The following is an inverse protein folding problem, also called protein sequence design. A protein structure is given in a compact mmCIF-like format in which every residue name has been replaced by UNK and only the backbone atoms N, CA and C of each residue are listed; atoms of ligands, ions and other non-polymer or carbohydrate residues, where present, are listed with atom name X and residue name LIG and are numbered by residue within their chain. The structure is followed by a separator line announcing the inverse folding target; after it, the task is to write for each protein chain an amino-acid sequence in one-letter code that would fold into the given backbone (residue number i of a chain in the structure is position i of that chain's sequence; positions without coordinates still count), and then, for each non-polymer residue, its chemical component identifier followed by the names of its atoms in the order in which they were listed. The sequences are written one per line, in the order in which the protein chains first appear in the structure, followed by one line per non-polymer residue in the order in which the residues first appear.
data_IF_989260389997
#
_entry.id   IF_989260389997
#
_cell.length_a   1.000
_cell.length_b   1.000
_cell.length_c   1.000
_cell.angle_alpha   90.00
_cell.angle_beta   90.00
_cell.angle_gamma   90.00
#
_symmetry.space_group_name_H-M   'P 1'
#
loop_
_entity.id
_entity.type
_entity.pdbx_description
1 polymer ?
#
# COMPACT_ATOMS: atom_id res chain seq x y z
N UNK A 1 24.85 13.33 15.43
CA UNK A 1 24.71 11.33 15.14
C UNK A 1 25.90 10.36 15.42
N UNK A 2 25.87 9.56 16.35
CA UNK A 2 27.18 8.74 16.45
C UNK A 2 26.83 7.51 14.83
N UNK A 3 27.91 8.15 14.40
CA UNK A 3 28.17 7.46 13.05
C UNK A 3 28.24 6.03 12.93
N UNK A 4 29.32 5.50 14.03
CA UNK A 4 30.00 3.54 14.51
C UNK A 4 28.26 3.33 14.31
N UNK A 5 27.81 3.30 15.53
CA UNK A 5 26.12 3.06 15.41
C UNK A 5 25.33 2.80 14.81
N UNK A 6 25.05 4.25 13.38
CA UNK A 6 24.45 3.77 12.23
C UNK A 6 24.92 3.50 11.23
N UNK A 7 26.05 3.36 11.24
CA UNK A 7 26.93 2.01 10.38
C UNK A 7 26.41 0.51 10.40
N UNK A 8 26.69 0.42 11.91
CA UNK A 8 26.01 -0.88 12.30
C UNK A 8 24.62 -1.36 11.82
N UNK A 9 23.88 -0.19 12.38
CA UNK A 9 22.55 -0.72 11.94
C UNK A 9 21.56 -0.74 10.63
N UNK A 10 22.68 0.45 9.58
CA UNK A 10 22.88 0.41 8.32
C UNK A 10 23.21 -1.18 7.67
N UNK A 11 24.06 -1.66 8.24
CA UNK A 11 25.05 -3.17 7.59
C UNK A 11 24.06 -3.77 7.98
N UNK A 12 22.89 -3.94 8.84
CA UNK A 12 22.08 -5.06 9.40
C UNK A 12 21.03 -5.91 8.50
N UNK A 13 21.15 -6.99 7.80
CA UNK A 13 20.54 -7.72 6.74
C UNK A 13 19.69 -8.25 7.51
N UNK A 14 18.47 -7.90 7.41
CA UNK A 14 16.91 -8.32 7.78
C UNK A 14 16.69 -9.88 7.35
N UNK A 15 17.31 -10.23 5.84
CA UNK A 15 17.04 -11.78 5.15
C UNK A 15 18.34 -12.63 5.31
N UNK A 16 19.34 -12.09 6.05
CA UNK A 16 20.27 -13.08 6.24
C UNK A 16 19.57 -14.66 7.26
N UNK A 17 19.89 -15.20 7.54
CA UNK A 17 20.31 -16.34 6.22
C UNK A 17 19.04 -16.07 5.42
N UNK A 18 19.42 -16.37 3.90
CA UNK A 18 18.62 -16.42 2.64
C UNK A 18 17.05 -17.14 2.57
N UNK A 19 16.04 -17.08 2.91
CA UNK A 19 14.79 -17.64 2.77
C UNK A 19 13.91 -17.46 1.72
N UNK A 20 13.70 -18.52 1.30
CA UNK A 20 12.32 -18.36 1.13
C UNK A 20 11.04 -17.40 1.18
N UNK A 21 10.89 -17.32 2.60
CA UNK A 21 10.33 -16.54 2.96
C UNK A 21 10.76 -15.42 3.88
N UNK A 22 11.41 -14.63 3.88
CA UNK A 22 12.31 -14.04 3.82
C UNK A 22 12.12 -13.14 5.25
N UNK A 23 12.69 -11.98 5.45
CA UNK A 23 11.74 -10.86 6.49
C UNK A 23 10.90 -9.97 5.46
N UNK A 24 12.10 -9.45 4.44
CA UNK A 24 11.18 -8.52 3.42
C UNK A 24 10.34 -9.18 2.75
N UNK A 25 10.40 -9.84 2.00
CA UNK A 25 9.71 -11.12 1.56
C UNK A 25 7.84 -11.30 1.95
N UNK A 26 8.40 -11.52 3.49
CA UNK A 26 6.79 -11.57 4.09
C UNK A 26 6.36 -10.08 4.45
N UNK A 27 7.27 -8.97 4.38
CA UNK A 27 6.72 -7.75 4.96
C UNK A 27 5.74 -7.27 3.58
N UNK A 28 6.39 -7.33 2.05
CA UNK A 28 5.96 -7.17 0.91
C UNK A 28 5.00 -8.07 0.81
N UNK A 29 4.51 -9.26 1.03
CA UNK A 29 3.21 -10.24 0.44
C UNK A 29 2.26 -9.91 1.57
N UNK A 30 2.39 -9.35 2.70
CA UNK A 30 1.27 -9.52 3.68
C UNK A 30 0.57 -7.81 4.01
N UNK A 31 1.62 -6.83 3.26
CA UNK A 31 1.21 -5.53 3.09
C UNK A 31 0.83 -4.94 1.46
N UNK A 32 0.66 -6.20 1.14
CA UNK A 32 0.90 -5.83 -1.11
C UNK A 32 1.83 -4.83 -0.76
N UNK A 33 3.26 -4.23 -0.71
CA UNK A 33 3.81 -3.70 -0.65
C UNK A 33 4.94 -3.88 -2.28
N UNK A 34 5.41 -2.94 -2.89
CA UNK A 34 6.46 -3.26 -4.24
C UNK A 34 7.73 -3.40 -3.16
N UNK A 35 8.59 -3.78 -3.74
CA UNK A 35 10.31 -4.20 -3.42
C UNK A 35 11.05 -2.80 -2.56
N UNK A 36 10.84 -2.10 -3.60
CA UNK A 36 11.30 -0.89 -3.38
C UNK A 36 10.58 -0.31 -2.02
N UNK A 37 9.09 -0.11 -1.98
CA UNK A 37 8.44 0.87 -1.15
C UNK A 37 9.25 0.39 0.26
N UNK A 38 9.01 -1.36 -0.18
CA UNK A 38 9.34 -2.15 1.40
C UNK A 38 10.53 -1.71 1.72
N UNK A 39 11.96 -1.75 0.67
CA UNK A 39 13.04 -1.59 1.24
C UNK A 39 13.23 0.15 1.92
N UNK A 40 12.61 1.36 1.17
CA UNK A 40 12.15 2.71 1.95
C UNK A 40 11.73 2.23 3.53
N UNK A 41 10.41 1.64 3.64
CA UNK A 41 9.98 1.39 4.87
C UNK A 41 10.94 0.35 5.62
N UNK A 42 11.70 -0.24 5.49
CA UNK A 42 12.78 -0.97 6.17
C UNK A 42 14.15 0.22 6.55
N UNK A 43 14.23 1.13 5.64
CA UNK A 43 15.26 2.37 6.17
C UNK A 43 14.96 3.04 6.69
N UNK A 44 13.72 3.11 6.65
CA UNK A 44 12.69 4.31 7.70
C UNK A 44 12.55 3.87 9.32
N UNK A 45 12.58 2.07 9.35
CA UNK A 45 12.31 1.49 10.68
C UNK A 45 13.72 1.30 10.94
N UNK A 46 14.71 1.45 10.54
CA UNK A 46 16.09 1.54 10.94
C UNK A 46 16.91 3.12 11.67
N UNK A 47 16.06 4.15 10.69
CA UNK A 47 16.02 5.07 11.59
C UNK A 47 15.06 5.81 12.52
N UNK A 48 14.27 5.15 12.73
CA UNK A 48 13.31 5.21 14.28
C UNK A 48 14.31 4.48 15.19
N UNK A 49 14.06 2.94 14.66
CA UNK A 49 15.26 2.37 15.92
C UNK A 49 16.50 3.23 16.91
N UNK A 50 17.35 3.34 15.26
CA UNK A 50 17.99 4.63 16.04
C UNK A 50 18.12 5.61 16.86
N UNK A 51 16.85 6.38 16.71
CA UNK A 51 16.26 7.98 17.68
C UNK A 51 15.83 6.80 19.05
N UNK A 52 15.47 5.46 19.19
CA UNK A 52 14.83 4.70 20.03
C UNK A 52 15.71 4.78 20.74
N UNK A 53 16.90 4.14 20.29
CA UNK A 53 17.83 3.73 21.00
C UNK A 53 19.05 4.73 21.76
N UNK A 54 19.56 5.93 20.95
CA UNK A 54 19.90 7.05 21.21
C UNK A 54 19.21 7.98 22.08
N UNK A 55 18.14 8.17 22.35
CA UNK A 55 17.25 9.18 23.07
C UNK A 55 16.89 8.43 24.32
N UNK A 56 16.37 9.29 25.35
CA UNK A 56 16.26 8.86 26.34
C UNK A 56 14.23 9.29 26.92
N UNK A 57 14.18 9.88 25.73
CA UNK A 57 12.13 10.20 25.39
C UNK A 57 11.79 9.12 24.78
N UNK A 58 10.47 8.49 24.99
CA UNK A 58 9.97 7.96 24.30
C UNK A 58 9.70 8.88 22.95
N UNK A 59 9.53 7.80 22.11
CA UNK A 59 9.48 8.09 20.46
C UNK A 59 8.10 7.13 19.88
N UNK A 60 7.74 7.51 19.03
CA UNK A 60 6.48 7.15 18.34
C UNK A 60 6.73 7.33 16.72
N UNK A 61 6.37 5.63 16.14
CA UNK A 61 6.39 5.61 14.79
C UNK A 61 5.69 6.18 14.19
N UNK A 62 5.76 6.21 12.49
CA UNK A 62 4.83 6.32 11.72
C UNK A 62 3.98 5.03 11.50
N UNK A 63 2.50 5.18 10.94
CA UNK A 63 2.29 3.56 11.07
C UNK A 63 2.58 2.35 9.69
N UNK A 64 3.16 2.63 8.95
CA UNK A 64 4.00 1.91 7.81
C UNK A 64 5.47 1.65 9.07
N UNK A 65 5.78 2.48 9.78
CA UNK A 65 7.62 2.33 10.37
C UNK A 65 6.75 0.82 11.54
N UNK A 66 5.63 1.40 12.18
CA UNK A 66 5.17 0.44 13.25
C UNK A 66 4.75 -0.73 12.19
N UNK A 67 3.98 -1.33 10.95
CA UNK A 67 4.01 -2.09 10.74
C UNK A 67 5.27 -2.92 10.04
N UNK A 68 6.28 -2.59 9.82
CA UNK A 68 7.80 -3.01 10.01
C UNK A 68 7.96 -3.62 11.47
N UNK A 69 8.33 -2.63 12.49
CA UNK A 69 8.62 -3.13 13.72
C UNK A 69 7.33 -4.17 14.31
N UNK A 70 6.16 -4.49 14.17
CA UNK A 70 5.82 -5.26 14.35
C UNK A 70 5.67 -6.64 13.65
N UNK A 71 6.25 -6.70 12.51
CA UNK A 71 6.61 -8.08 11.75
C UNK A 71 8.40 -8.27 12.24
N UNK A 72 8.72 -7.64 12.51
CA UNK A 72 10.37 -7.47 13.33
C UNK A 72 10.18 -8.50 14.56
N UNK A 73 9.02 -8.01 15.42
CA UNK A 73 8.92 -8.56 17.05
C UNK A 73 8.48 -9.80 16.60
N UNK A 74 7.89 -10.48 15.33
CA UNK A 74 7.78 -11.54 15.38
C UNK A 74 8.72 -12.74 15.03
N UNK A 75 9.98 -11.91 14.41
CA UNK A 75 11.41 -12.55 13.94
C UNK A 75 11.99 -12.39 15.57
N UNK A 76 11.49 -13.23 16.38
CA UNK A 76 12.38 -12.63 17.86
C UNK A 76 13.76 -12.82 18.01
N UNK A 77 14.50 -13.42 17.53
CA UNK A 77 15.59 -13.75 16.84
C UNK A 77 16.35 -12.52 15.97
N UNK A 78 15.98 -12.45 15.36
CA UNK A 78 16.49 -10.87 14.49
C UNK A 78 16.11 -9.95 15.00
N UNK A 79 15.47 -9.87 16.12
CA UNK A 79 14.74 -9.05 16.65
C UNK A 79 15.93 -8.40 18.20
N UNK A 80 16.01 -9.99 18.29
CA UNK A 80 16.93 -9.47 19.39
C UNK A 80 18.57 -9.08 19.20
N UNK A 81 19.19 -9.61 18.20
CA UNK A 81 20.33 -9.53 17.28
C UNK A 81 20.39 -8.17 16.90
N UNK A 82 19.19 -7.51 16.51
CA UNK A 82 19.18 -5.91 16.07
C UNK A 82 19.65 -5.24 17.77
N UNK A 83 18.66 -5.58 18.30
CA UNK A 83 18.71 -4.93 19.81
C UNK A 83 20.33 -5.04 20.41
N UNK A 84 20.68 -6.14 20.06
CA UNK A 84 21.91 -5.93 20.75
C UNK A 84 23.40 -5.19 20.06
N UNK A 85 23.11 -4.79 18.65
CA UNK A 85 23.67 -3.61 17.68
C UNK A 85 23.55 -2.34 18.62
N UNK A 86 21.92 -2.30 18.49
CA UNK A 86 21.78 -0.58 19.16
C UNK A 86 22.43 -1.03 20.59
N UNK A 87 22.93 -1.73 21.02
CA UNK A 87 23.24 -1.94 22.87
C UNK A 87 22.11 -1.73 23.88
N UNK A 88 20.22 -1.72 23.15
CA UNK A 88 19.12 -0.80 23.94
C UNK A 88 18.34 -2.03 23.82
N UNK A 89 17.52 -2.62 24.74
CA UNK A 89 16.30 -3.58 24.41
C UNK A 89 15.31 -2.43 24.28
N UNK A 90 14.71 -2.19 22.74
CA UNK A 90 13.32 -1.14 22.47
C UNK A 90 12.25 -2.04 23.01
N UNK A 91 11.37 -1.85 23.63
CA UNK A 91 9.70 -2.47 24.30
C UNK A 91 9.05 -2.02 23.24
N UNK A 92 7.91 -2.38 22.69
CA UNK A 92 6.97 -1.51 22.36
C UNK A 92 5.77 -2.07 23.31
N UNK A 93 5.24 -0.91 22.92
CA UNK A 93 3.96 -0.50 23.65
C UNK A 93 2.46 -0.33 23.12
N UNK A 94 1.68 -0.87 23.07
CA UNK A 94 0.73 -1.25 22.10
C UNK A 94 -0.32 0.14 22.85
N UNK A 95 -1.10 1.00 21.64
CA UNK A 95 -1.64 2.23 22.25
C UNK A 95 -2.54 1.14 22.87
N UNK A 96 -3.26 2.15 24.27
CA UNK A 96 -4.17 1.29 24.75
C UNK A 96 -5.64 2.48 24.87
N UNK A 97 -6.78 2.32 24.54
CA UNK A 97 -7.76 3.23 24.37
C UNK A 97 -8.04 4.07 25.48
N UNK A 98 -7.23 4.66 26.27
CA UNK A 98 -7.13 5.28 27.64
C UNK A 98 -6.43 6.58 26.93
N UNK A 99 -7.44 8.10 27.22
CA UNK A 99 -7.50 9.22 26.70
C UNK A 99 -6.29 9.87 27.19
N UNK A 100 -5.48 10.00 28.80
CA UNK A 100 -4.16 9.92 28.93
C UNK A 100 -3.02 9.49 28.45
N UNK A 101 -3.23 8.44 27.61
CA UNK A 101 -1.77 7.50 27.23
C UNK A 101 -2.51 7.79 25.54
N UNK A 102 -3.49 9.06 24.86
CA UNK A 102 -3.64 9.47 23.71
C UNK A 102 -2.93 10.60 23.34
N UNK A 103 -2.77 11.50 24.86
CA UNK A 103 -1.84 13.06 24.22
C UNK A 103 -0.44 12.37 24.36
N UNK A 104 0.40 11.46 25.71
CA UNK A 104 1.38 11.05 26.13
C UNK A 104 1.64 10.35 24.08
N UNK A 105 0.96 9.48 23.04
CA UNK A 105 1.69 8.76 22.00
C UNK A 105 1.78 10.37 20.85
N UNK A 106 0.90 10.83 21.21
CA UNK A 106 0.51 12.38 20.32
C UNK A 106 1.75 13.32 20.41
N UNK A 107 2.22 13.53 21.83
CA UNK A 107 3.40 14.32 22.09
C UNK A 107 5.00 13.12 21.41
N UNK A 108 5.01 12.31 22.05
CA UNK A 108 5.56 11.28 21.35
C UNK A 108 5.77 11.67 19.64
N UNK A 109 4.57 11.76 18.65
CA UNK A 109 5.15 11.70 17.21
C UNK A 109 5.38 12.87 17.07
N UNK A 110 4.28 13.94 17.32
CA UNK A 110 5.80 15.22 17.30
C UNK A 110 7.19 15.53 17.61
N UNK A 111 7.55 14.90 18.82
CA UNK A 111 8.83 14.93 19.25
C UNK A 111 9.89 14.06 18.05
N UNK A 112 9.35 12.84 17.66
CA UNK A 112 10.00 12.34 16.86
C UNK A 112 10.13 12.39 15.89
N UNK A 113 9.33 13.16 14.92
CA UNK A 113 9.47 14.28 14.29
C UNK A 113 10.33 15.12 14.39
N UNK A 114 10.58 16.02 15.34
CA UNK A 114 11.81 16.42 15.54
C UNK A 114 13.14 16.05 15.48
N UNK A 115 12.97 15.32 15.99
CA UNK A 115 14.44 14.25 16.78
C UNK A 115 14.25 14.04 14.87
N UNK A 116 13.89 13.45 14.16
CA UNK A 116 14.25 12.53 13.24
C UNK A 116 14.69 13.97 11.90
N UNK A 117 13.82 15.43 12.40
CA UNK A 117 14.47 16.09 11.29
C UNK A 117 15.70 16.45 11.86
N UNK A 118 16.39 16.92 12.81
CA UNK A 118 17.37 17.19 13.76
C UNK A 118 18.55 15.55 13.19
N UNK A 119 18.26 14.85 13.05
CA UNK A 119 19.45 13.84 12.55
C UNK A 119 19.11 13.01 11.55
N UNK A 120 18.22 13.27 10.94
CA UNK A 120 17.86 12.89 9.35
C UNK A 120 17.64 13.44 7.64
N UNK A 121 17.19 14.59 8.60
CA UNK A 121 16.58 15.75 7.56
C UNK A 121 14.96 15.52 7.54
N UNK A 122 14.48 15.95 6.43
CA UNK A 122 12.72 16.19 5.99
C UNK A 122 12.65 14.68 6.37
N UNK A 123 11.31 14.15 6.65
CA UNK A 123 10.61 12.66 6.77
C UNK A 123 10.68 12.48 5.59
N UNK A 124 10.80 11.38 4.70
CA UNK A 124 9.58 10.87 3.31
C UNK A 124 8.09 11.08 3.64
N UNK A 125 7.40 11.94 3.07
CA UNK A 125 6.12 11.72 3.06
C UNK A 125 5.22 10.65 2.92
N UNK A 126 5.86 10.03 2.24
CA UNK A 126 5.42 8.74 1.66
C UNK A 126 5.53 7.27 2.50
N UNK A 127 5.97 7.56 3.88
CA UNK A 127 6.30 6.53 4.97
C UNK A 127 5.89 6.65 6.21
N UNK A 128 6.32 8.51 6.24
CA UNK A 128 5.83 9.27 7.32
C UNK A 128 4.42 9.93 7.48
N UNK A 129 4.01 10.44 6.70
CA UNK A 129 2.84 10.71 6.62
C UNK A 129 1.27 10.26 6.15
N UNK A 130 1.19 9.20 5.22
CA UNK A 130 0.52 7.81 5.22
C UNK A 130 0.07 6.85 6.23
N UNK A 131 -1.00 6.37 6.08
CA UNK A 131 -1.50 5.21 6.66
C UNK A 131 -0.70 3.92 5.94
N UNK A 132 -0.91 3.87 5.08
CA UNK A 132 -0.46 3.05 3.80
C UNK A 132 0.07 3.29 2.92
N UNK A 133 0.81 2.23 2.14
CA UNK A 133 0.93 2.51 0.75
C UNK A 133 0.31 3.51 -0.38
N UNK A 134 -1.03 2.93 -0.33
CA UNK A 134 -1.98 3.50 -1.55
C UNK A 134 -2.45 4.46 -1.35
N UNK A 135 -2.56 4.99 -0.08
CA UNK A 135 -2.73 6.70 0.13
C UNK A 135 -2.25 7.88 -0.54
N UNK A 136 -1.18 7.78 -0.88
CA UNK A 136 -0.12 8.29 -1.86
C UNK A 136 -1.00 8.12 -3.37
N UNK A 137 -2.04 7.28 -3.70
CA UNK A 137 -2.62 7.41 -4.64
C UNK A 137 -4.31 8.43 -4.52
N UNK A 138 -4.72 8.85 -3.47
CA UNK A 138 -5.56 9.84 -2.90
C UNK A 138 -7.01 9.23 -3.37
N UNK A 139 -7.02 7.71 -3.59
CA UNK A 139 -8.07 6.63 -4.06
C UNK A 139 -9.31 7.41 -3.05
N UNK A 140 -10.50 7.39 -3.84
CA UNK A 140 -11.75 7.56 -2.78
C UNK A 140 -11.86 5.97 -2.46
N UNK A 141 -12.39 6.50 -1.14
CA UNK A 141 -12.72 4.93 -0.35
C UNK A 141 -13.96 4.40 -0.86
N UNK A 142 -13.86 3.17 -0.93
CA UNK A 142 -15.06 2.66 -1.99
C UNK A 142 -16.38 2.40 -0.90
N UNK A 143 -17.27 3.26 -1.39
CA UNK A 143 -18.63 3.06 -0.48
C UNK A 143 -19.47 1.64 -0.46
N UNK A 144 -19.01 0.68 -1.18
CA UNK A 144 -19.35 -0.30 -1.30
C UNK A 144 -18.73 -1.85 -0.95
N UNK A 145 -18.69 -2.85 -1.07
CA UNK A 145 -18.33 -4.05 -1.44
C UNK A 145 -18.36 -4.53 -2.23
N UNK A 146 -17.59 -4.96 -2.61
CA UNK A 146 -17.29 -5.71 -4.32
C UNK A 146 -18.00 -6.58 -4.32
N UNK A 147 -18.62 -7.56 -3.69
CA UNK A 147 -19.80 -8.78 -3.62
C UNK A 147 -21.16 -8.31 -3.61
N UNK A 148 -21.36 -6.74 -2.87
CA UNK A 148 -22.77 -6.35 -3.28
C UNK A 148 -23.01 -5.85 -4.34
N UNK A 149 -22.15 -4.92 -4.48
CA UNK A 149 -22.02 -4.47 -6.33
C UNK A 149 -22.57 -5.48 -7.32
N UNK A 150 -21.49 -6.95 -7.33
CA UNK A 150 -21.72 -7.92 -7.90
C UNK A 150 -22.92 -8.50 -7.96
N UNK A 151 -23.52 -8.97 -6.75
CA UNK A 151 -25.14 -9.35 -6.95
C UNK A 151 -26.05 -8.12 -7.21
N UNK A 152 -26.32 -7.10 -6.99
CA UNK A 152 -27.05 -6.00 -7.43
C UNK A 152 -26.83 -6.13 -9.04
N UNK A 153 -26.38 -6.12 -9.79
CA UNK A 153 -25.66 -6.43 -10.89
C UNK A 153 -26.44 -7.52 -11.25
N UNK A 154 -26.06 -8.75 -11.13
CA UNK A 154 -26.37 -9.89 -11.57
C UNK A 154 -27.74 -9.42 -11.65
N UNK A 155 -28.38 -9.28 -10.10
CA UNK A 155 -30.37 -9.53 -10.13
C UNK A 155 -30.78 -8.18 -11.19
N UNK A 156 -30.34 -7.05 -11.30
CA UNK A 156 -30.90 -6.35 -12.35
C UNK A 156 -30.57 -6.39 -13.87
N UNK A 157 -29.76 -7.09 -14.23
CA UNK A 157 -29.77 -7.97 -15.48
C UNK A 157 -30.37 -8.87 -15.62
N UNK A 158 -30.48 -9.88 -14.50
CA UNK A 158 -31.31 -10.97 -15.15
C UNK A 158 -32.67 -9.91 -15.07
N UNK A 159 -33.56 -9.90 -13.95
CA UNK A 159 -34.28 -8.99 -14.11
C UNK A 159 -35.10 -7.89 -15.25
N UNK A 160 -33.97 -7.15 -15.60
CA UNK A 160 -34.10 -6.15 -16.94
C UNK A 160 -34.04 -6.76 -18.24
N UNK A 161 -33.83 -8.71 -18.34
CA UNK A 161 -33.35 -9.31 -19.41
C UNK A 161 -35.13 -9.09 -20.03
N UNK A 162 -35.69 -9.31 -19.76
CA UNK A 162 -37.67 -9.91 -20.55
C UNK A 162 -37.92 -8.33 -21.04
N UNK A 163 -37.83 -7.15 -20.13
CA UNK A 163 -38.71 -6.30 -20.49
C UNK A 163 -37.57 -5.79 -22.14
N UNK A 164 -35.91 -5.72 -21.78
CA UNK A 164 -35.41 -5.14 -23.27
C UNK A 164 -35.55 -6.39 -24.12
N UNK A 165 -36.24 -7.56 -23.94
CA UNK A 165 -36.54 -8.63 -25.30
C UNK A 165 -37.24 -8.19 -26.09
N UNK A 166 -38.30 -8.03 -24.98
CA UNK A 166 -39.71 -7.53 -25.55
C UNK A 166 -39.68 -5.91 -26.09
N UNK A 167 -38.87 -4.93 -25.61
CA UNK A 167 -38.64 -3.51 -26.17
C UNK A 167 -37.98 -3.95 -27.63
N UNK A 168 -36.77 -4.43 -28.08
CA UNK A 168 -35.84 -4.58 -28.90
C UNK A 168 -36.29 -5.98 -30.14
N UNK A 169 -37.35 -6.25 -30.17
CA UNK A 169 -38.06 -7.38 -30.74
C UNK A 169 -38.54 -7.13 -31.94
N UNK A 170 -39.34 -5.79 -31.87
CA UNK A 170 -39.83 -4.83 -33.23
C UNK A 170 -38.66 -4.50 -34.01
N UNK A 171 -37.58 -4.23 -33.33
CA UNK A 171 -36.56 -3.81 -34.49
C UNK A 171 -35.52 -5.08 -34.86
N UNK A 172 -35.83 -5.88 -33.99
CA UNK A 172 -34.59 -7.34 -34.39
C UNK A 172 -35.42 -8.22 -35.19
N UNK A 173 -36.82 -8.26 -35.71
CA UNK A 173 -37.73 -8.76 -36.74
C UNK A 173 -37.36 -8.45 -37.87
N UNK A 174 -37.38 -6.99 -37.82
CA UNK A 174 -37.22 -6.35 -39.19
C UNK A 174 -35.18 -6.32 -40.00
N UNK A 175 -33.92 -6.51 -38.85
CA UNK A 175 -32.82 -6.87 -39.25
C UNK A 175 -32.93 -7.91 -40.32
N UNK A 176 -32.39 -7.99 -41.62
CA UNK A 176 -32.30 -9.62 -42.17
C UNK A 176 -30.69 -9.66 -41.67
N UNK A 177 -30.15 -11.03 -42.19
CA UNK A 177 -28.86 -11.30 -42.48
C UNK A 177 -28.45 -11.34 -43.27
N UNK A 178 -27.37 -10.25 -43.90
CA UNK A 178 -25.97 -10.67 -42.65
C UNK A 178 -25.99 -9.08 -42.05
N UNK A 179 -27.08 -8.21 -42.15
CA UNK A 179 -27.03 -6.63 -41.47
C UNK A 179 -26.98 -6.74 -39.40
N UNK A 180 -27.50 -7.99 -39.20
CA UNK A 180 -27.74 -7.89 -37.87
C UNK A 180 -26.39 -8.24 -37.22
N UNK A 181 -25.79 -9.24 -37.98
CA UNK A 181 -24.46 -9.72 -37.53
C UNK A 181 -23.16 -8.38 -37.42
N UNK A 182 -23.33 -7.91 -38.78
CA UNK A 182 -22.32 -6.87 -38.71
C UNK A 182 -22.36 -5.86 -37.59
N UNK A 183 -23.87 -5.51 -37.57
CA UNK A 183 -24.45 -4.41 -36.21
C UNK A 183 -23.97 -5.03 -34.92
N UNK A 184 -24.29 -6.35 -34.68
CA UNK A 184 -23.63 -6.72 -33.62
C UNK A 184 -22.38 -6.70 -33.17
N UNK A 185 -21.88 -7.22 -34.14
CA UNK A 185 -19.88 -7.22 -34.15
C UNK A 185 -19.57 -5.57 -33.89
N UNK A 186 -19.91 -4.29 -34.83
CA UNK A 186 -20.32 -3.21 -34.81
C UNK A 186 -19.98 -2.95 -33.21
N UNK A 187 -21.06 -3.16 -32.77
CA UNK A 187 -22.24 -2.94 -31.01
C UNK A 187 -20.56 -3.73 -30.42
N UNK A 188 -19.84 -4.11 -30.65
CA UNK A 188 -19.17 -5.03 -29.53
C UNK A 188 -17.59 -3.95 -29.68
N UNK A 189 -17.52 -4.19 -30.82
CA UNK A 189 -15.91 -3.00 -31.07
C UNK A 189 -16.04 -2.00 -30.56
N UNK A 190 -17.38 -1.25 -31.08
CA UNK A 190 -17.52 0.24 -29.98
C UNK A 190 -17.95 0.05 -28.62
N UNK A 191 -18.16 -0.76 -28.24
CA UNK A 191 -18.42 -1.36 -26.45
C UNK A 191 -16.89 -1.42 -26.26
N UNK A 192 -15.99 -2.23 -26.63
CA UNK A 192 -14.70 -2.38 -26.58
C UNK A 192 -13.92 -1.45 -26.25
N UNK A 193 -13.84 -0.78 -27.13
CA UNK A 193 -13.04 0.86 -27.44
C UNK A 193 -13.63 1.69 -26.81
N UNK A 194 -14.75 1.73 -25.89
CA UNK A 194 -15.36 2.72 -25.17
C UNK A 194 -14.73 2.54 -23.81
N UNK A 195 -14.72 1.53 -23.76
CA UNK A 195 -14.37 0.70 -22.42
C UNK A 195 -12.84 0.81 -22.54
N UNK A 196 -12.44 0.56 -23.25
CA UNK A 196 -10.77 0.70 -23.16
C UNK A 196 -10.53 2.33 -22.84
N UNK A 197 -11.10 3.27 -23.61
CA UNK A 197 -11.20 4.75 -23.24
C UNK A 197 -11.04 5.36 -22.47
N UNK A 198 -12.58 4.51 -22.05
CA UNK A 198 -12.98 4.85 -20.28
C UNK A 198 -11.88 4.86 -19.45
N UNK A 199 -11.41 3.34 -19.49
CA UNK A 199 -11.05 2.85 -18.04
C UNK A 199 -9.11 3.43 -18.66
N UNK A 200 -8.78 4.10 -19.50
CA UNK A 200 -7.30 4.32 -19.80
C UNK A 200 -7.24 6.00 -19.17
N UNK A 201 -8.80 6.81 -19.48
CA UNK A 201 -9.26 8.32 -19.20
C UNK A 201 -9.05 8.13 -17.53
N UNK A 202 -9.92 7.39 -16.75
CA UNK A 202 -9.80 7.01 -15.70
C UNK A 202 -8.22 6.65 -14.74
N UNK A 203 -7.88 5.72 -15.59
CA UNK A 203 -6.81 5.70 -14.88
C UNK A 203 -5.51 6.91 -14.74
N UNK A 204 -5.75 7.44 -16.31
CA UNK A 204 -4.61 8.84 -16.18
C UNK A 204 -5.29 9.52 -15.37
N UNK A 205 -5.82 10.00 -14.68
CA UNK A 205 -7.03 10.69 -13.96
C UNK A 205 -6.19 10.32 -12.75
N UNK A 206 -6.23 9.51 -12.17
CA UNK A 206 -5.98 8.74 -10.80
C UNK A 206 -4.20 9.09 -10.69
N UNK A 207 -3.71 8.89 -12.17
CA UNK A 207 -2.29 8.97 -11.90
C UNK A 207 -1.54 10.33 -11.77
N UNK A 208 -2.75 11.23 -12.17
CA UNK A 208 -2.84 12.85 -12.19
C UNK A 208 -3.00 13.32 -10.95
N UNK A 209 -3.93 12.60 -9.71
CA UNK A 209 -4.08 12.88 -8.82
C UNK A 209 -2.97 12.69 -7.74
N UNK A 210 -2.30 11.57 -8.02
CA UNK A 210 -1.57 10.83 -7.28
C UNK A 210 -0.34 11.77 -7.01
N UNK A 211 0.24 11.01 -5.82
CA UNK A 211 1.30 12.02 -4.96
C UNK A 211 2.44 12.07 -6.17
N UNK A 212 3.56 12.96 -6.62
CA UNK A 212 4.58 13.00 -7.59
C UNK A 212 5.33 12.13 -6.62
N UNK A 213 5.60 11.64 -5.56
CA UNK A 213 6.62 10.87 -4.83
C UNK A 213 5.93 9.06 -4.90
N UNK A 214 4.48 8.83 -5.36
CA UNK A 214 4.24 8.16 -5.13
C UNK A 214 4.78 6.44 -5.53
N UNK A 215 4.83 5.52 -5.70
CA UNK A 215 4.70 4.21 -5.30
C UNK A 215 5.31 4.19 -7.15
N UNK A 216 3.63 4.57 -7.42
CA UNK A 216 3.76 3.88 -8.81
C UNK A 216 4.61 4.57 -10.09
N UNK A 217 5.37 5.71 -9.65
CA UNK A 217 6.65 6.34 -10.52
C UNK A 217 7.72 5.31 -10.47
N UNK A 218 7.32 4.85 -9.26
CA UNK A 218 8.95 3.53 -8.74
C UNK A 218 8.40 2.15 -9.45
N UNK A 219 7.83 2.05 -10.12
CA UNK A 219 7.64 0.65 -10.64
C UNK A 219 8.28 0.14 -11.74
N UNK A 220 9.28 -0.69 -11.52
CA UNK A 220 10.12 -1.17 -12.86
C UNK A 220 9.73 -2.88 -13.15
N UNK A 221 9.37 -3.10 -14.42
CA UNK A 221 8.84 -4.32 -15.08
C UNK A 221 9.35 -5.40 -14.52
N UNK A 222 10.35 -5.70 -13.55
CA UNK A 222 11.25 -6.79 -12.74
C UNK A 222 10.10 -7.00 -11.31
N UNK A 223 9.67 -5.97 -11.31
CA UNK A 223 8.51 -6.13 -9.73
C UNK A 223 7.80 -6.31 -10.16
N UNK A 224 7.11 -6.58 -11.13
CA UNK A 224 5.91 -7.53 -11.09
C UNK A 224 5.99 -8.84 -11.47
N UNK A 225 6.94 -9.54 -11.58
CA UNK A 225 6.98 -10.84 -12.17
C UNK A 225 7.69 -11.49 -10.49
N UNK A 226 8.15 -10.89 -9.49
CA UNK A 226 8.17 -11.51 -8.55
C UNK A 226 7.12 -11.45 -7.18
N UNK A 227 5.90 -10.79 -7.67
CA UNK A 227 4.80 -11.10 -6.80
C UNK A 227 3.76 -11.65 -7.58
N UNK A 228 4.07 -12.40 -8.47
CA UNK A 228 3.18 -13.35 -9.59
C UNK A 228 3.58 -14.97 -10.01
N UNK A 229 5.03 -15.38 -8.85
CA UNK A 229 5.65 -16.61 -8.85
C UNK A 229 5.53 -16.59 -7.31
#
# INVERSE_FOLDING_TARGET
MNQELWNKILAFDFDNPPSEYGFSIRLANENYWTKNFTEQAILEYKKFMYLAATTDSMVSPSEIVDTVWHQHLIFTQLYTEFCDILGKQIQHVPSTHNRSELEKFKQAKERTGLLYKEVFGDPPNSIWGFSDMYESLRLEKASFKLRTFTIIGILATLALSIPLYFALKPIYIRIENPYFLIGYLSLIIISFFGLLQFNRNKLLTIIRQSDPKSFIFNLTPASYLSQIS
#
